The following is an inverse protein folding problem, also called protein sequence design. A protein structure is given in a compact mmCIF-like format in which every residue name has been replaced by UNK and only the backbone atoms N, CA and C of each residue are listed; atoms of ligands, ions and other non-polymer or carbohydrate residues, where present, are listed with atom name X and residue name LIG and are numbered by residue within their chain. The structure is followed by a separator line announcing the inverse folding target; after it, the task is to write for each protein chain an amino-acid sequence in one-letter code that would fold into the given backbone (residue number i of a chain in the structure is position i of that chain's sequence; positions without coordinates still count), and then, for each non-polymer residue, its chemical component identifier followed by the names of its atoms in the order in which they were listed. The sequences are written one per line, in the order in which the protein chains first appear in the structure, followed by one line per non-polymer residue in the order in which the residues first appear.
data_IF_486906582237
#
_entry.id   IF_486906582237
#
_cell.length_a   1.000
_cell.length_b   1.000
_cell.length_c   1.000
_cell.angle_alpha   90.00
_cell.angle_beta   90.00
_cell.angle_gamma   90.00
#
_symmetry.space_group_name_H-M   'P 1'
#
loop_
_entity.id
_entity.type
_entity.pdbx_description
1 polymer ?
#
# COMPACT_ATOMS: atom_id res chain seq x y z
N UNK A 1 -3.58 5.42 19.77
CA UNK A 1 -3.47 4.99 19.30
C UNK A 1 -3.10 4.11 18.44
N UNK A 2 -2.92 4.42 18.80
CA UNK A 2 -3.21 4.43 18.27
C UNK A 2 -3.05 3.30 17.25
N UNK A 3 -4.03 3.11 16.79
CA UNK A 3 -4.32 2.56 16.88
C UNK A 3 -3.63 1.87 15.04
N UNK A 4 -4.12 1.03 15.00
CA UNK A 4 -3.23 0.48 13.45
C UNK A 4 -4.68 0.53 13.16
N UNK A 5 -3.52 1.37 11.75
CA UNK A 5 -4.71 1.83 10.62
C UNK A 5 -5.37 0.99 9.72
N UNK A 6 -6.71 0.59 10.39
CA UNK A 6 -7.35 0.82 9.11
C UNK A 6 -7.76 1.74 8.65
N UNK A 7 -7.86 1.94 7.08
CA UNK A 7 -8.35 3.63 6.86
C UNK A 7 -9.86 3.16 6.90
N UNK A 8 -10.60 3.43 7.82
CA UNK A 8 -11.63 4.09 7.78
C UNK A 8 -12.20 5.39 7.11
N UNK A 9 -13.46 5.53 7.05
CA UNK A 9 -13.94 7.01 6.39
C UNK A 9 -13.28 7.94 7.17
N UNK A 10 -13.00 7.75 8.57
CA UNK A 10 -12.39 9.36 9.20
C UNK A 10 -11.22 8.96 9.09
N UNK A 11 -10.11 8.11 9.03
CA UNK A 11 -8.36 7.84 8.86
C UNK A 11 -8.57 8.74 7.66
N UNK A 12 -9.29 8.63 6.38
CA UNK A 12 -8.92 8.39 5.47
C UNK A 12 -9.18 10.93 5.07
N UNK A 13 -10.00 11.16 5.91
CA UNK A 13 -10.35 12.33 6.16
C UNK A 13 -9.55 12.75 6.86
N UNK A 14 -8.16 12.30 7.86
CA UNK A 14 -7.72 12.96 8.95
C UNK A 14 -5.89 13.09 7.69
N UNK A 15 -6.03 11.91 6.91
CA UNK A 15 -4.72 12.41 6.28
C UNK A 15 -5.36 13.32 5.28
N UNK A 16 -6.70 13.68 4.80
CA UNK A 16 -6.61 14.70 3.83
C UNK A 16 -6.74 15.99 4.24
N UNK A 17 -6.99 15.81 5.84
CA UNK A 17 -6.59 17.25 6.73
C UNK A 17 -4.96 17.67 6.64
N UNK A 18 -4.50 16.48 6.54
CA UNK A 18 -3.11 16.28 6.87
C UNK A 18 -2.40 17.29 5.94
N UNK A 19 -2.84 17.13 4.72
CA UNK A 19 -2.61 17.32 3.59
C UNK A 19 -2.74 18.95 3.19
N UNK A 20 -4.41 18.84 3.43
CA UNK A 20 -4.42 20.56 3.31
C UNK A 20 -3.72 21.02 4.50
N UNK A 21 -3.24 20.88 5.54
CA UNK A 21 -2.74 21.74 6.02
C UNK A 21 -1.02 22.26 5.45
N UNK A 22 -0.42 21.78 4.66
CA UNK A 22 0.51 21.62 3.84
C UNK A 22 1.75 21.34 4.65
N UNK A 23 1.54 20.60 5.25
CA UNK A 23 2.63 20.20 6.58
C UNK A 23 3.94 19.05 5.26
N UNK A 24 5.14 19.46 5.28
CA UNK A 24 5.52 18.25 4.37
C UNK A 24 5.75 17.45 5.17
N UNK A 25 5.94 16.12 4.89
CA UNK A 25 6.21 14.84 5.41
C UNK A 25 7.18 14.09 5.40
N UNK A 26 8.48 15.03 4.88
CA UNK A 26 9.60 14.07 4.94
C UNK A 26 9.44 13.42 6.28
N UNK A 27 10.59 12.67 6.12
CA UNK A 27 10.84 11.84 7.85
C UNK A 27 9.46 10.77 8.23
N UNK A 28 9.16 11.10 7.57
CA UNK A 28 7.20 10.40 8.11
C UNK A 28 7.16 9.26 7.60
N UNK A 29 6.98 7.77 7.88
CA UNK A 29 6.64 6.56 7.43
C UNK A 29 5.79 6.10 7.95
N UNK A 30 4.25 6.01 7.33
CA UNK A 30 2.89 5.95 7.02
C UNK A 30 3.02 3.84 6.66
N UNK A 31 2.22 2.90 7.54
CA UNK A 31 2.44 1.80 7.87
C UNK A 31 0.29 1.48 7.52
N UNK A 32 0.20 0.56 6.41
CA UNK A 32 -1.27 0.75 6.37
C UNK A 32 -1.43 -0.98 6.01
N UNK A 33 -1.92 -1.46 7.37
CA UNK A 33 -2.77 -2.90 7.01
C UNK A 33 -3.90 -3.04 6.19
N UNK A 34 -3.61 -3.81 5.02
CA UNK A 34 -5.11 -3.77 3.98
C UNK A 34 -5.69 -2.83 4.19
N UNK A 35 -5.63 -1.32 3.52
CA UNK A 35 -6.65 -0.37 3.72
C UNK A 35 -7.80 -0.42 3.04
N UNK A 36 -7.76 -1.74 2.11
CA UNK A 36 -8.70 -1.34 1.13
C UNK A 36 -10.05 -2.29 1.36
N UNK A 37 -9.76 -3.05 2.69
CA UNK A 37 -11.34 -4.23 3.33
C UNK A 37 -12.47 -3.02 3.81
N UNK A 38 -13.09 -3.37 2.69
CA UNK A 38 -14.66 -3.40 2.84
C UNK A 38 -14.58 -1.85 1.97
N UNK A 39 -13.60 -1.58 1.33
CA UNK A 39 -14.03 -0.42 0.45
C UNK A 39 -14.18 -0.48 -0.77
N UNK A 40 -15.21 0.71 -1.29
CA UNK A 40 -15.81 0.19 -2.89
C UNK A 40 -14.61 0.62 -3.46
N UNK A 41 -14.71 0.19 -4.85
CA UNK A 41 -13.42 0.78 -5.82
C UNK A 41 -13.00 2.36 -6.14
N UNK A 42 -14.40 2.89 -5.70
CA UNK A 42 -13.92 4.23 -5.70
C UNK A 42 -13.70 5.03 -4.71
N UNK A 43 -13.52 4.52 -3.61
CA UNK A 43 -12.64 4.85 -2.46
C UNK A 43 -11.43 4.38 -2.36
N UNK A 44 -11.24 3.32 -2.88
CA UNK A 44 -9.91 2.79 -3.63
C UNK A 44 -8.91 3.98 -4.38
N UNK A 45 -9.77 4.10 -4.93
CA UNK A 45 -9.14 6.09 -5.83
C UNK A 45 -8.48 6.76 -5.05
N UNK A 46 -9.74 7.28 -3.96
CA UNK A 46 -9.65 8.38 -3.28
C UNK A 46 -8.03 7.96 -2.34
N UNK A 47 -8.13 6.68 -1.80
CA UNK A 47 -7.20 6.48 -1.30
C UNK A 47 -5.52 6.19 -1.95
N UNK A 48 -5.97 5.67 -3.34
CA UNK A 48 -4.74 6.30 -4.01
C UNK A 48 -3.95 7.20 -4.36
N UNK A 49 -5.20 8.40 -4.15
CA UNK A 49 -4.63 9.53 -4.83
C UNK A 49 -4.17 10.03 -3.71
N UNK A 50 -4.74 10.04 -2.03
CA UNK A 50 -4.34 10.55 -0.36
C UNK A 50 -2.95 9.96 -0.57
N UNK A 51 -2.74 8.81 -1.16
CA UNK A 51 -1.06 8.43 -0.53
C UNK A 51 -0.20 8.95 -1.74
N UNK A 52 -0.77 9.12 -2.81
CA UNK A 52 0.23 9.75 -3.96
C UNK A 52 0.92 11.27 -3.24
N UNK A 53 -0.25 11.72 -3.04
CA UNK A 53 0.13 13.43 -2.55
C UNK A 53 1.00 13.13 -1.38
N UNK A 54 0.69 12.32 -0.30
CA UNK A 54 1.85 12.17 0.97
C UNK A 54 3.12 12.16 0.21
N UNK A 55 3.33 10.75 -0.54
CA UNK A 55 4.46 10.82 -1.19
C UNK A 55 4.69 12.05 -1.65
N UNK A 56 4.16 12.64 -2.52
CA UNK A 56 5.23 14.46 -3.05
C UNK A 56 5.40 15.07 -1.85
N UNK A 57 4.99 15.07 -1.12
CA UNK A 57 5.14 15.97 0.20
C UNK A 57 6.10 15.15 1.25
N UNK A 58 6.47 13.94 0.26
CA UNK A 58 8.25 13.70 0.98
C UNK A 58 7.97 12.26 1.76
N UNK A 59 6.49 11.83 1.98
CA UNK A 59 6.57 10.44 2.94
C UNK A 59 6.44 9.25 2.04
N UNK A 60 6.87 8.57 3.27
CA UNK A 60 7.14 6.55 2.74
C UNK A 60 5.91 6.36 3.27
N UNK A 61 5.68 5.50 2.24
CA UNK A 61 4.09 5.02 2.74
C UNK A 61 4.28 3.26 2.32
N UNK A 62 4.21 2.44 3.32
CA UNK A 62 4.23 1.31 3.43
C UNK A 62 2.76 0.24 3.41
N UNK A 63 2.20 -0.53 2.54
CA UNK A 63 1.11 -0.98 2.15
C UNK A 63 1.27 -2.41 2.40
N UNK A 64 0.28 -2.90 3.36
CA UNK A 64 0.28 -4.44 3.68
C UNK A 64 -1.12 -4.91 2.64
N UNK A 65 -1.05 -5.01 1.15
CA UNK A 65 -2.39 -5.45 0.26
C UNK A 65 -2.34 -6.90 -0.20
N UNK A 66 -3.43 -7.20 -0.71
CA UNK A 66 -3.78 -8.29 -2.08
C UNK A 66 -5.03 -7.46 -3.30
N UNK A 67 -5.17 -6.27 -2.69
CA UNK A 67 -6.16 -5.20 -3.83
C UNK A 67 -5.07 -5.09 -4.74
N UNK A 68 -5.44 -5.61 -6.45
CA UNK A 68 -4.83 -5.71 -7.49
C UNK A 68 -4.18 -3.96 -8.36
N UNK A 69 -5.34 -3.25 -7.88
CA UNK A 69 -5.17 -1.67 -8.06
C UNK A 69 -4.40 -1.01 -7.08
N UNK A 70 -4.44 -1.27 -5.65
CA UNK A 70 -3.20 -1.07 -5.37
C UNK A 70 -2.04 -1.16 -5.47
N UNK A 71 -1.64 -2.35 -5.50
CA UNK A 71 -0.76 -3.24 -5.81
C UNK A 71 0.22 -3.05 -7.20
N UNK A 72 -0.92 -2.65 -8.45
CA UNK A 72 -0.36 -1.97 -10.00
C UNK A 72 0.21 -0.46 -9.67
N UNK A 73 -0.24 0.07 -8.80
CA UNK A 73 0.33 1.26 -8.23
C UNK A 73 1.50 1.89 -7.49
N UNK A 74 1.65 0.79 -7.03
CA UNK A 74 3.03 0.78 -6.04
C UNK A 74 4.43 0.98 -7.02
N UNK A 75 5.31 1.75 -6.12
CA UNK A 75 6.49 1.93 -7.10
C UNK A 75 7.37 0.55 -7.01
N UNK A 76 7.27 0.26 -5.63
CA UNK A 76 7.95 -0.72 -5.47
C UNK A 76 6.99 -2.06 -5.13
N UNK A 77 6.96 -3.86 -5.43
CA UNK A 77 6.62 -4.72 -4.38
C UNK A 77 7.70 -5.61 -3.87
N UNK A 78 6.99 -6.47 -3.08
CA UNK A 78 7.81 -7.00 -2.17
C UNK A 78 6.35 -8.44 -1.88
N UNK A 79 6.68 -9.27 -2.52
CA UNK A 79 6.16 -10.50 -2.96
C UNK A 79 6.68 -11.86 -1.90
N UNK A 80 5.84 -11.21 -0.46
CA UNK A 80 6.22 -12.57 0.29
C UNK A 80 5.49 -14.07 -0.35
N UNK A 81 5.99 -15.05 0.10
CA UNK A 81 6.12 -16.35 -0.04
C UNK A 81 4.27 -16.88 0.49
N UNK A 82 4.00 -18.26 -0.41
CA UNK A 82 2.91 -18.46 -0.29
C UNK A 82 2.72 -19.08 1.68
N UNK A 83 1.43 -19.26 2.14
CA UNK A 83 1.37 -19.75 3.76
C UNK A 83 1.82 -19.05 4.51
N UNK A 84 1.65 -18.90 5.59
CA UNK A 84 2.00 -18.20 6.79
C UNK A 84 3.18 -19.79 7.65
N UNK A 85 3.31 -18.86 9.37
CA UNK A 85 4.35 -19.93 9.83
C UNK A 85 5.63 -19.70 9.70
N UNK A 86 6.30 -21.15 9.71
CA UNK A 86 8.09 -21.11 9.33
C UNK A 86 8.12 -21.17 7.95
N UNK A 87 6.88 -21.61 7.09
CA UNK A 87 7.64 -21.57 5.73
C UNK A 87 6.84 -20.82 5.10
N UNK A 88 5.84 -19.68 5.30
CA UNK A 88 5.80 -18.69 5.01
C UNK A 88 7.01 -17.07 5.47
N UNK A 89 6.60 -16.45 4.70
CA UNK A 89 7.14 -15.43 5.07
C UNK A 89 9.09 -15.04 4.14
N UNK A 90 9.06 -15.80 3.09
CA UNK A 90 10.00 -16.03 2.32
C UNK A 90 9.67 -14.67 1.42
N UNK A 91 10.49 -13.81 0.94
CA UNK A 91 10.56 -13.12 -0.37
C UNK A 91 10.74 -13.72 -1.50
N UNK A 92 9.59 -13.63 -2.40
CA UNK A 92 9.68 -14.78 -3.81
C UNK A 92 10.38 -13.97 -4.80
N UNK A 93 9.50 -12.57 -4.52
CA UNK A 93 9.82 -11.42 -6.02
C UNK A 93 9.77 -9.78 -5.33
N UNK A 94 10.59 -9.34 -5.81
CA UNK A 94 10.94 -8.01 -4.81
C UNK A 94 11.23 -7.01 -6.57
N UNK A 95 10.48 -5.87 -6.41
CA UNK A 95 11.19 -4.94 -7.32
C UNK A 95 9.75 -3.78 -7.73
N UNK A 96 9.82 -3.64 -8.76
CA UNK A 96 8.98 -2.70 -9.22
C UNK A 96 7.73 -3.53 -10.07
N UNK A 97 6.52 -3.03 -10.44
CA UNK A 97 5.26 -3.79 -10.68
C UNK A 97 5.32 -4.61 -12.33
N UNK A 98 7.07 -3.78 -13.17
CA UNK A 98 7.49 -4.14 -14.02
C UNK A 98 7.60 -6.18 -14.09
N UNK A 99 9.13 -5.75 -13.19
CA UNK A 99 9.71 -6.45 -12.65
C UNK A 99 9.06 -7.99 -11.90
N UNK A 100 8.09 -7.63 -11.25
CA UNK A 100 7.19 -8.33 -10.10
C UNK A 100 6.70 -9.40 -11.38
N UNK A 101 5.88 -8.47 -12.29
CA UNK A 101 5.27 -9.59 -13.33
C UNK A 101 5.56 -10.74 -13.66
N UNK A 102 6.80 -10.06 -14.30
CA UNK A 102 7.92 -11.31 -15.19
C UNK A 102 8.26 -12.33 -14.24
N UNK A 103 7.79 -12.57 -12.71
CA UNK A 103 8.59 -13.84 -11.81
C UNK A 103 7.55 -14.80 -11.90
N UNK A 104 8.35 -15.66 -12.39
CA UNK A 104 7.40 -17.24 -12.39
C UNK A 104 6.82 -17.43 -11.06
N UNK A 105 7.83 -17.28 -9.90
CA UNK A 105 7.91 -17.74 -8.84
C UNK A 105 6.82 -16.86 -7.90
N UNK A 106 6.25 -15.79 -8.80
CA UNK A 106 5.19 -14.88 -8.05
C UNK A 106 3.84 -15.21 -8.47
N UNK A 107 3.03 -16.00 -7.29
CA UNK A 107 1.36 -16.16 -7.77
C UNK A 107 0.72 -14.50 -8.17
N UNK A 108 1.30 -13.37 -7.40
CA UNK A 108 0.68 -12.39 -7.42
C UNK A 108 0.84 -11.73 -8.96
N UNK A 109 2.24 -12.25 -9.85
CA UNK A 109 2.67 -11.55 -10.74
C UNK A 109 1.52 -11.59 -11.96
N UNK A 110 0.83 -12.79 -11.86
CA UNK A 110 0.06 -13.39 -12.66
C UNK A 110 -1.14 -12.58 -12.86
N UNK A 111 -1.39 -12.10 -12.10
CA UNK A 111 -2.58 -10.78 -11.88
C UNK A 111 -2.01 -9.14 -12.31
N UNK A 112 -1.00 -9.12 -12.09
CA UNK A 112 -0.64 -7.83 -12.84
C UNK A 112 -0.23 -7.52 -13.98
#
# INVERSE_FOLDING_TARGET
GEETPHLSGGEAQRLKLALEMGKTQSDTLFVFDEPTIGLHPQDVSVLLSVFRRLIEQGATIVVIEHDLDVLRHADYIIDMGPGGGADGGRIVAAGTVAEVARCEASVTAKFL
#
